data_IF_363921253303
#
_entry.id   IF_363921253303
#
_cell.length_a   1.000
_cell.length_b   1.000
_cell.length_c   1.000
_cell.angle_alpha   90.00
_cell.angle_beta   90.00
_cell.angle_gamma   90.00
#
_symmetry.space_group_name_H-M   'P 1'
#
loop_
_entity.id
_entity.type
_entity.pdbx_description
1 polymer ?
#
# COMPACT_ATOMS: atom_id res chain seq x y z
N UNK A 1 14.16 14.23 -3.18
CA UNK A 1 13.59 12.92 -2.87
C UNK A 1 14.71 12.07 -3.51
N UNK A 2 14.84 10.92 -2.72
CA UNK A 2 15.37 9.87 -3.19
C UNK A 2 15.11 9.43 -4.31
N UNK A 3 15.84 9.30 -5.56
CA UNK A 3 15.46 8.46 -6.66
C UNK A 3 14.93 7.30 -5.93
N UNK A 4 15.32 6.06 -5.15
CA UNK A 4 14.86 5.22 -5.26
C UNK A 4 13.16 5.21 -4.76
N UNK A 5 13.48 5.76 -3.61
CA UNK A 5 12.08 6.28 -2.98
C UNK A 5 10.56 6.88 -4.16
N UNK A 6 11.43 7.76 -5.04
CA UNK A 6 10.28 8.31 -6.16
C UNK A 6 10.37 6.89 -6.89
N UNK A 7 10.49 5.91 -7.20
CA UNK A 7 10.57 4.81 -7.87
C UNK A 7 9.47 4.31 -7.46
N UNK A 8 9.59 4.08 -6.17
CA UNK A 8 8.36 3.26 -5.71
C UNK A 8 7.56 3.97 -5.81
N UNK A 9 7.67 5.30 -5.12
CA UNK A 9 6.14 5.74 -4.93
C UNK A 9 5.08 6.04 -6.42
N UNK A 10 6.31 6.30 -7.64
CA UNK A 10 5.48 6.26 -8.60
C UNK A 10 5.02 4.57 -8.67
N UNK A 11 5.48 3.41 -8.38
CA UNK A 11 4.86 2.32 -8.80
C UNK A 11 3.61 1.96 -7.99
N UNK A 12 3.70 2.55 -6.61
CA UNK A 12 2.55 2.73 -6.20
C UNK A 12 1.82 3.02 -6.78
N UNK A 13 1.74 4.15 -6.95
CA UNK A 13 0.27 5.42 -7.40
C UNK A 13 -0.24 4.66 -9.05
N UNK A 14 0.76 4.16 -9.49
CA UNK A 14 0.50 3.11 -11.42
C UNK A 14 -0.35 2.31 -10.80
N UNK A 15 -0.13 1.08 -9.42
CA UNK A 15 -0.47 0.49 -9.09
C UNK A 15 -2.31 0.47 -8.84
N UNK A 16 -2.34 1.63 -7.69
CA UNK A 16 -3.32 2.11 -7.00
C UNK A 16 -4.50 2.35 -8.47
N UNK A 17 -3.74 3.29 -9.58
CA UNK A 17 -4.39 3.91 -10.72
C UNK A 17 -5.31 3.08 -11.32
N UNK A 18 -4.57 1.70 -11.00
CA UNK A 18 -5.11 0.57 -11.87
C UNK A 18 -6.21 -0.18 -11.08
N UNK A 19 -6.14 -0.42 -9.89
CA UNK A 19 -7.12 -1.11 -9.00
C UNK A 19 -7.92 -0.17 -8.66
N UNK A 20 -7.77 1.00 -8.16
CA UNK A 20 -8.74 2.15 -7.17
C UNK A 20 -10.05 1.98 -8.02
N UNK A 21 -10.98 1.82 -7.25
CA UNK A 21 -12.83 1.67 -7.38
C UNK A 21 -12.87 3.12 -6.72
N UNK A 22 -13.67 3.87 -8.08
CA UNK A 22 -14.45 4.91 -7.08
C UNK A 22 -15.25 5.01 -5.93
N UNK A 23 -15.17 6.12 -5.48
CA UNK A 23 -16.51 5.73 -4.03
C UNK A 23 -17.98 6.11 -4.75
N UNK A 24 -18.72 4.90 -4.07
CA UNK A 24 -20.28 5.06 -4.41
C UNK A 24 -20.85 5.09 -3.32
N UNK A 25 -21.41 6.56 -3.72
CA UNK A 25 -22.37 6.90 -2.62
C UNK A 25 -23.52 6.98 -1.86
N UNK A 26 -23.54 7.18 -0.97
CA UNK A 26 -24.49 5.99 -0.43
C UNK A 26 -25.70 6.26 -0.36
N UNK A 27 -26.67 5.07 -0.24
CA UNK A 27 -28.62 5.70 0.05
C UNK A 27 -28.73 5.60 0.91
N UNK A 28 -28.14 5.47 1.99
CA UNK A 28 -28.42 5.58 3.27
C UNK A 28 -28.14 6.88 3.65
N UNK A 29 -29.70 7.37 4.70
CA UNK A 29 -29.25 8.10 5.36
C UNK A 29 -28.32 8.58 6.16
N UNK A 30 -27.79 9.56 6.01
CA UNK A 30 -26.19 10.12 7.36
C UNK A 30 -25.71 9.41 6.82
N UNK A 31 -25.43 8.47 5.36
CA UNK A 31 -23.90 7.64 5.19
C UNK A 31 -23.75 8.95 3.93
N UNK A 32 -22.17 8.90 3.72
CA UNK A 32 -21.95 10.04 2.46
C UNK A 32 -21.20 8.85 1.29
N UNK A 33 -20.76 7.30 2.02
CA UNK A 33 -20.14 6.59 1.12
C UNK A 33 -20.51 5.35 1.36
N UNK A 34 -20.75 4.34 0.77
CA UNK A 34 -20.95 2.67 1.06
C UNK A 34 -20.17 2.63 1.81
N UNK A 35 -20.14 1.70 2.73
CA UNK A 35 -19.40 0.88 3.26
C UNK A 35 -18.10 0.09 2.80
N UNK A 36 -17.11 -0.24 3.67
CA UNK A 36 -15.59 -0.71 2.96
C UNK A 36 -15.11 0.22 1.81
N UNK A 37 -15.54 1.46 1.84
CA UNK A 37 -14.65 2.01 0.78
C UNK A 37 -13.23 3.02 1.38
N UNK A 38 -11.89 2.30 0.50
CA UNK A 38 -10.92 2.89 1.12
C UNK A 38 -10.89 4.33 0.09
N UNK A 39 -10.56 5.27 0.70
CA UNK A 39 -9.93 6.12 -0.64
C UNK A 39 -8.59 6.16 -1.38
N UNK A 40 -8.27 6.91 -1.96
CA UNK A 40 -6.92 6.52 -3.08
C UNK A 40 -6.01 6.55 -2.11
N UNK A 41 -5.55 7.67 -1.38
CA UNK A 41 -4.91 8.35 -0.98
C UNK A 41 -4.37 6.86 0.50
N UNK A 42 -5.35 6.61 0.88
CA UNK A 42 -5.29 5.13 1.85
C UNK A 42 -4.44 4.09 0.97
N UNK A 43 -5.54 4.01 -0.10
CA UNK A 43 -4.70 2.88 -0.54
C UNK A 43 -2.98 2.91 -1.71
N UNK A 44 -2.73 3.79 -1.64
CA UNK A 44 -1.57 4.38 -1.99
C UNK A 44 -0.74 4.19 -0.85
N UNK A 45 -0.80 4.92 0.07
CA UNK A 45 -0.33 4.65 1.71
C UNK A 45 0.04 2.95 1.72
N UNK A 46 -0.73 2.13 1.52
CA UNK A 46 -0.75 0.97 2.21
C UNK A 46 0.23 0.25 1.26
N UNK A 47 0.12 -0.08 -0.04
CA UNK A 47 0.81 0.00 -1.34
C UNK A 47 2.57 0.68 -1.19
N UNK A 48 2.51 1.54 -1.29
CA UNK A 48 3.77 2.33 -0.75
C UNK A 48 4.52 1.86 0.51
N UNK A 49 3.80 1.57 1.40
CA UNK A 49 4.73 0.72 2.82
C UNK A 49 5.15 -0.77 2.50
N UNK A 50 4.10 -0.90 1.63
CA UNK A 50 4.46 -2.74 1.04
C UNK A 50 6.04 -2.64 0.84
N UNK A 51 5.76 -1.89 -0.56
CA UNK A 51 6.81 -2.01 -1.41
C UNK A 51 8.36 -1.39 -0.78
N UNK A 52 8.12 -0.41 0.14
CA UNK A 52 9.37 -0.28 1.13
C UNK A 52 9.57 -1.02 1.82
N UNK A 53 8.88 -1.92 2.57
CA UNK A 53 8.84 -2.87 3.48
C UNK A 53 9.81 -4.79 2.40
N UNK A 54 9.03 -4.52 1.45
CA UNK A 54 9.58 -5.33 0.57
C UNK A 54 11.10 -5.50 -0.11
N UNK A 55 11.54 -4.02 -0.58
CA UNK A 55 13.19 -3.83 -0.46
C UNK A 55 13.60 -3.69 0.64
N UNK A 56 12.92 -3.33 1.65
CA UNK A 56 13.55 -3.44 2.64
C UNK A 56 14.48 -5.31 3.11
N UNK A 57 13.16 -5.81 2.87
CA UNK A 57 13.54 -7.13 3.55
C UNK A 57 14.96 -8.25 2.20
N UNK A 58 14.68 -7.36 1.10
CA UNK A 58 15.33 -7.90 -0.37
C UNK A 58 16.61 -7.53 0.43
N UNK A 59 16.76 -6.17 0.94
CA UNK A 59 18.35 -5.81 1.41
C UNK A 59 18.66 -6.51 2.79
N UNK A 60 17.76 -7.53 3.67
CA UNK A 60 18.13 -8.11 4.68
C UNK A 60 19.20 -9.14 4.43
N UNK A 61 20.69 -9.39 5.35
CA UNK A 61 21.51 -10.25 5.29
C UNK A 61 21.07 -11.22 5.75
N UNK A 62 20.28 -11.36 6.46
CA UNK A 62 19.43 -12.60 7.22
C UNK A 62 18.20 -13.00 6.96
N UNK A 63 17.95 -14.13 6.76
CA UNK A 63 17.15 -14.20 5.95
C UNK A 63 15.90 -14.05 7.23
N UNK A 64 15.80 -14.79 8.47
CA UNK A 64 15.03 -14.94 9.60
C UNK A 64 15.05 -13.05 9.91
N UNK A 65 15.67 -12.21 10.03
CA UNK A 65 15.01 -10.74 9.83
C UNK A 65 14.24 -10.38 9.01
N UNK A 66 14.63 -10.69 7.58
CA UNK A 66 13.73 -10.55 6.32
C UNK A 66 12.48 -11.12 6.82
N UNK A 67 12.30 -12.04 7.28
CA UNK A 67 10.66 -13.13 7.11
C UNK A 67 9.83 -12.22 8.61
N UNK A 68 10.75 -11.81 9.69
CA UNK A 68 10.29 -10.99 10.79
C UNK A 68 9.99 -9.65 10.30
N UNK A 69 10.54 -8.88 9.98
CA UNK A 69 9.82 -7.77 9.12
C UNK A 69 9.01 -7.66 8.47
N UNK A 70 8.75 -8.75 7.60
CA UNK A 70 7.40 -8.74 6.74
C UNK A 70 6.33 -9.51 7.46
N UNK A 71 6.46 -10.49 7.97
CA UNK A 71 5.40 -10.82 9.37
C UNK A 71 4.99 -9.26 10.18
N UNK A 72 6.03 -8.94 10.94
CA UNK A 72 5.41 -7.76 11.18
C UNK A 72 4.79 -6.74 10.72
N UNK A 73 4.72 -6.60 9.60
CA UNK A 73 4.20 -5.75 8.79
C UNK A 73 3.09 -6.49 7.91
N UNK A 74 2.87 -7.73 7.95
CA UNK A 74 1.78 -8.50 7.01
C UNK A 74 1.83 -8.39 5.48
N UNK A 75 3.41 -8.05 5.26
CA UNK A 75 3.43 -8.20 3.90
C UNK A 75 4.11 -9.75 3.29
N UNK A 76 3.32 -10.24 2.56
CA UNK A 76 3.41 -11.18 2.02
C UNK A 76 5.09 -10.86 0.87
N UNK A 77 5.55 -12.00 1.06
CA UNK A 77 7.00 -12.07 -0.36
C UNK A 77 7.04 -12.15 -1.66
#
# INVERSE_FOLDING_TARGET
MNERIKELSKQAGDYVNEVYTAPVRSKTPGKIWEDGHIDWHTQFNEKFAELIVRECAVLCRLEHEAYAMLEHFGVEE
#
